data_IF_585836237585
#
_entry.id   IF_585836237585
#
_cell.length_a   1.000
_cell.length_b   1.000
_cell.length_c   1.000
_cell.angle_alpha   90.00
_cell.angle_beta   90.00
_cell.angle_gamma   90.00
#
_symmetry.space_group_name_H-M   'P 1'
#
loop_
_entity.id
_entity.type
_entity.pdbx_description
1 polymer ?
#
# COMPACT_ATOMS: atom_id res chain seq x y z
N UNK A 1 34.65 19.16 15.17
CA UNK A 1 34.25 17.82 14.74
C UNK A 1 33.14 17.38 14.82
N UNK A 2 31.78 17.46 13.77
CA UNK A 2 30.59 17.01 13.90
C UNK A 2 30.45 15.26 14.00
N UNK A 3 29.97 14.77 15.09
CA UNK A 3 30.30 13.04 15.22
C UNK A 3 28.30 12.69 14.60
N UNK A 4 28.45 11.78 14.30
CA UNK A 4 26.76 11.22 14.64
C UNK A 4 26.91 10.36 15.89
N UNK A 5 26.62 10.23 17.17
CA UNK A 5 26.46 9.89 18.08
C UNK A 5 25.05 8.30 18.07
N UNK A 6 24.11 8.44 17.55
CA UNK A 6 22.88 7.46 17.45
C UNK A 6 22.62 6.93 16.34
N UNK A 7 22.03 6.53 16.30
CA UNK A 7 20.88 5.98 14.98
C UNK A 7 19.80 7.19 14.17
N UNK A 8 20.47 7.81 12.98
CA UNK A 8 19.40 8.93 12.43
C UNK A 8 18.15 8.12 11.80
N UNK A 9 17.58 8.45 11.45
CA UNK A 9 16.58 7.94 10.87
C UNK A 9 15.25 9.06 10.26
N UNK A 10 15.49 9.05 9.20
CA UNK A 10 14.70 10.69 8.32
C UNK A 10 12.98 10.65 8.73
N UNK A 11 12.62 9.49 8.42
CA UNK A 11 11.37 8.96 8.86
C UNK A 11 11.07 9.63 10.27
N UNK A 12 11.96 9.66 11.09
CA UNK A 12 11.55 10.38 12.43
C UNK A 12 11.86 12.07 12.46
N UNK A 13 12.82 12.38 12.15
CA UNK A 13 13.81 13.72 12.29
C UNK A 13 14.73 13.95 10.62
N UNK A 14 13.76 14.89 10.16
CA UNK A 14 14.48 15.56 8.95
C UNK A 14 15.47 15.81 9.12
N UNK A 15 15.52 17.13 9.79
CA UNK A 15 16.34 18.32 10.11
C UNK A 15 16.95 18.68 11.25
N UNK A 16 17.97 18.76 11.48
CA UNK A 16 18.88 18.78 12.92
C UNK A 16 19.17 20.22 12.64
N UNK A 17 18.68 21.25 13.81
CA UNK A 17 19.60 22.65 14.13
C UNK A 17 20.45 22.74 15.03
N UNK A 18 21.61 22.98 14.88
CA UNK A 18 22.80 23.14 15.54
C UNK A 18 23.49 24.44 15.69
N UNK A 19 23.44 24.97 16.57
CA UNK A 19 23.89 26.36 17.11
C UNK A 19 25.44 26.23 17.39
N UNK A 20 26.14 26.50 16.62
CA UNK A 20 27.85 26.60 17.28
C UNK A 20 28.36 28.04 18.06
N UNK A 21 28.77 27.66 19.03
CA UNK A 21 29.42 28.79 19.58
C UNK A 21 31.32 28.62 19.48
N UNK A 22 31.57 29.71 18.92
CA UNK A 22 32.81 29.37 18.17
C UNK A 22 33.45 30.43 19.08
N UNK A 23 34.91 30.46 20.00
CA UNK A 23 35.34 31.41 21.24
C UNK A 23 36.87 31.71 20.75
N UNK A 24 37.29 32.39 21.23
CA UNK A 24 38.51 32.46 20.97
C UNK A 24 39.19 32.30 22.63
N UNK A 25 40.77 32.32 22.82
CA UNK A 25 41.21 32.33 24.16
C UNK A 25 41.40 34.04 24.80
N UNK A 26 41.36 35.05 24.04
CA UNK A 26 41.36 36.33 24.60
C UNK A 26 41.05 36.35 25.97
N UNK A 27 41.30 37.54 26.78
CA UNK A 27 40.89 38.17 28.08
C UNK A 27 40.51 39.43 27.94
N UNK A 28 39.28 39.69 28.04
CA UNK A 28 38.54 38.87 27.85
C UNK A 28 37.98 37.92 26.19
N UNK A 29 37.48 37.35 26.77
CA UNK A 29 37.36 36.13 24.96
C UNK A 29 35.83 36.66 24.79
N UNK A 30 36.10 36.51 23.04
CA UNK A 30 35.08 36.96 22.17
C UNK A 30 34.53 35.69 21.50
N UNK A 31 33.23 35.32 21.67
CA UNK A 31 32.25 34.90 20.95
C UNK A 31 31.61 35.01 19.75
N UNK A 32 30.88 33.87 18.96
CA UNK A 32 30.53 33.73 17.85
C UNK A 32 29.63 33.09 17.52
N UNK A 33 28.31 33.42 17.16
CA UNK A 33 27.53 32.20 17.35
C UNK A 33 27.38 31.98 15.50
N UNK A 34 27.09 30.49 14.95
CA UNK A 34 27.18 29.95 13.56
C UNK A 34 26.15 29.12 13.47
N UNK A 35 24.87 29.46 13.37
CA UNK A 35 23.30 28.09 12.97
C UNK A 35 23.74 27.27 11.62
N UNK A 36 23.71 26.31 12.05
CA UNK A 36 23.90 24.80 10.98
C UNK A 36 22.35 24.07 10.84
N UNK A 37 22.24 23.99 9.63
CA UNK A 37 21.02 23.11 9.54
C UNK A 37 21.59 21.96 9.21
N UNK A 38 21.31 20.38 9.63
CA UNK A 38 21.70 19.16 9.07
C UNK A 38 20.36 18.15 8.60
N UNK A 39 20.38 18.05 7.33
CA UNK A 39 19.50 17.48 6.75
C UNK A 39 19.86 16.38 6.81
N UNK A 40 18.81 15.36 6.71
CA UNK A 40 19.09 13.86 7.18
C UNK A 40 18.21 13.63 5.52
N UNK A 41 19.47 12.66 4.66
CA UNK A 41 18.79 12.37 3.16
C UNK A 41 18.55 10.83 3.46
N UNK A 42 17.15 10.89 2.86
CA UNK A 42 16.37 9.73 2.74
C UNK A 42 17.00 8.57 1.92
N UNK A 43 17.16 7.53 2.67
CA UNK A 43 17.37 5.66 2.32
C UNK A 43 15.94 5.06 1.98
N UNK A 44 15.85 3.94 1.07
CA UNK A 44 15.05 3.36 0.83
C UNK A 44 14.98 2.05 1.56
N UNK A 45 14.43 2.34 2.90
CA UNK A 45 14.37 1.27 3.91
C UNK A 45 13.26 1.04 4.44
N UNK A 46 11.82 1.70 3.72
CA UNK A 46 10.57 1.26 4.11
C UNK A 46 10.42 0.64 2.55
N UNK A 47 9.08 0.07 3.16
CA UNK A 47 8.68 -1.33 1.85
C UNK A 47 6.96 -0.61 1.64
N UNK A 48 6.20 -0.93 0.74
CA UNK A 48 4.59 -0.55 0.55
C UNK A 48 3.94 -1.42 1.77
N UNK A 49 3.20 -0.87 2.13
CA UNK A 49 2.23 -1.08 3.15
C UNK A 49 0.67 -1.24 2.23
N UNK A 50 0.12 -1.97 2.39
CA UNK A 50 -1.40 -2.07 1.49
C UNK A 50 -1.94 -2.00 2.76
N UNK A 51 -3.28 -1.52 2.30
CA UNK A 51 -4.26 -1.28 3.44
C UNK A 51 -5.47 -1.14 2.82
N UNK A 52 -5.90 -2.30 3.30
CA UNK A 52 -7.66 -3.43 2.56
C UNK A 52 -7.91 -4.30 3.40
N UNK A 53 -9.77 -3.61 4.25
CA UNK A 53 -10.15 -4.34 4.93
C UNK A 53 -10.55 -5.97 4.77
N UNK A 54 -10.23 -6.47 3.40
CA UNK A 54 -11.29 -7.28 3.11
C UNK A 54 -9.92 -8.35 1.90
N UNK A 55 -9.44 -9.63 1.93
CA UNK A 55 -8.95 -9.97 0.65
C UNK A 55 -9.45 -10.60 -0.49
N UNK A 56 -10.82 -10.19 -0.22
CA UNK A 56 -11.90 -10.80 -1.46
C UNK A 56 -12.82 -10.18 -1.39
N UNK A 57 -13.40 -9.91 -3.01
CA UNK A 57 -14.55 -8.80 -3.65
C UNK A 57 -15.75 -9.92 -4.21
N UNK A 58 -16.91 -9.75 -4.25
CA UNK A 58 -17.54 -10.27 -4.71
C UNK A 58 -18.51 -9.85 -5.86
N UNK A 59 -18.80 -10.20 -6.95
CA UNK A 59 -18.32 -9.38 -8.50
C UNK A 59 -19.91 -10.52 -8.81
N UNK A 60 -20.67 -9.83 -9.67
CA UNK A 60 -21.17 -10.47 -10.27
C UNK A 60 -21.04 -10.99 -11.32
N UNK A 61 -22.05 -12.40 -11.82
CA UNK A 61 -22.10 -13.11 -12.58
C UNK A 61 -22.16 -12.24 -14.71
N UNK A 62 -22.92 -11.47 -14.36
CA UNK A 62 -23.42 -10.59 -15.67
C UNK A 62 -22.77 -9.24 -15.66
N UNK A 63 -21.57 -9.45 -15.21
CA UNK A 63 -20.44 -7.65 -15.53
C UNK A 63 -20.11 -7.33 -16.30
N UNK A 64 -20.75 -6.47 -16.62
CA UNK A 64 -20.26 -5.40 -17.83
C UNK A 64 -18.47 -5.11 -18.23
N UNK A 65 -18.24 -4.49 -19.42
CA UNK A 65 -16.89 -4.18 -19.65
C UNK A 65 -16.71 -3.08 -18.92
N UNK A 66 -15.26 -2.57 -18.25
CA UNK A 66 -14.86 -1.24 -17.88
C UNK A 66 -15.78 -1.08 -16.57
N UNK A 67 -16.25 -2.44 -15.79
CA UNK A 67 -16.57 -1.91 -14.31
C UNK A 67 -15.48 -2.45 -13.48
N UNK A 68 -15.49 -1.04 -12.16
CA UNK A 68 -14.54 -1.09 -11.37
C UNK A 68 -14.53 -1.62 -10.11
N UNK A 69 -13.79 -2.49 -9.81
CA UNK A 69 -13.93 -3.79 -8.77
C UNK A 69 -13.66 -3.32 -7.81
N UNK A 70 -12.37 -2.66 -7.27
CA UNK A 70 -11.47 -2.07 -6.20
C UNK A 70 -10.14 -1.28 -6.11
N UNK A 71 -10.52 -0.39 -5.55
CA UNK A 71 -9.52 0.71 -5.19
C UNK A 71 -8.22 0.13 -4.38
N UNK A 72 -6.84 -0.06 -4.70
CA UNK A 72 -6.08 -0.87 -3.68
C UNK A 72 -5.54 0.78 -3.28
N UNK A 73 -5.08 0.52 -2.12
CA UNK A 73 -4.47 1.87 -1.41
C UNK A 73 -3.51 1.26 -0.64
N UNK A 74 -2.41 1.81 -0.76
CA UNK A 74 -1.00 1.11 -0.35
C UNK A 74 -0.03 2.75 0.05
N UNK A 75 0.58 2.89 1.57
CA UNK A 75 1.65 3.92 1.06
C UNK A 75 2.80 3.36 1.66
N UNK A 76 3.81 3.73 1.00
CA UNK A 76 5.43 4.06 1.53
C UNK A 76 5.62 5.28 2.75
N UNK A 77 6.86 5.28 3.16
CA UNK A 77 7.20 6.12 4.04
C UNK A 77 8.25 7.06 3.69
N UNK A 78 8.84 6.36 2.64
CA UNK A 78 10.22 6.77 2.20
C UNK A 78 9.66 7.74 1.19
N UNK A 79 10.95 8.94 0.64
CA UNK A 79 10.56 9.76 -0.17
C UNK A 79 10.79 9.89 -1.62
N UNK A 80 10.04 10.60 -2.51
CA UNK A 80 10.37 10.61 -3.61
C UNK A 80 10.29 9.28 -4.88
N UNK A 81 11.25 8.78 -5.33
CA UNK A 81 11.35 7.42 -5.81
C UNK A 81 10.91 5.64 -4.95
N UNK A 82 11.36 6.31 -3.61
CA UNK A 82 12.03 6.14 -2.68
C UNK A 82 10.65 4.86 -2.25
N UNK A 83 9.42 6.30 -1.97
CA UNK A 83 8.13 6.20 -1.84
C UNK A 83 6.80 5.79 -2.98
N UNK A 84 7.79 6.11 -4.37
CA UNK A 84 6.69 5.88 -5.16
C UNK A 84 6.25 4.76 -5.67
N UNK A 85 4.63 4.24 -5.18
CA UNK A 85 4.15 2.84 -4.86
C UNK A 85 3.34 2.79 -6.39
N UNK A 86 4.11 1.70 -7.23
CA UNK A 86 3.25 1.05 -8.72
C UNK A 86 2.63 -0.01 -8.12
N UNK A 87 1.65 -0.23 -8.94
CA UNK A 87 0.70 -1.44 -8.91
C UNK A 87 0.39 -2.73 -10.29
N UNK A 88 0.84 -3.58 -9.96
CA UNK A 88 0.72 -4.25 -11.37
C UNK A 88 0.19 -6.31 -10.93
N UNK A 89 -0.81 -6.29 -12.03
CA UNK A 89 -1.20 -7.73 -12.01
C UNK A 89 0.56 -8.55 -12.71
N UNK A 90 0.24 -9.53 -11.69
CA UNK A 90 1.12 -11.01 -11.79
C UNK A 90 0.79 -11.67 -13.32
N UNK A 91 1.90 -11.65 -14.29
CA UNK A 91 1.92 -12.48 -15.93
C UNK A 91 0.87 -13.50 -16.05
N UNK A 92 1.22 -14.55 -15.00
CA UNK A 92 -0.06 -15.80 -14.40
C UNK A 92 -1.79 -15.49 -14.33
N UNK A 93 -1.99 -13.90 -14.15
CA UNK A 93 -3.44 -13.22 -14.22
C UNK A 93 -3.93 -13.79 -15.04
N UNK A 94 -5.72 -13.77 -15.56
CA UNK A 94 -5.96 -13.27 -16.27
C UNK A 94 -6.06 -12.35 -16.84
N UNK A 95 -6.04 -12.15 -18.45
CA UNK A 95 -5.86 -11.01 -19.32
C UNK A 95 -7.50 -10.12 -19.20
N UNK A 96 -8.25 -10.70 -18.60
CA UNK A 96 -9.60 -10.09 -18.37
C UNK A 96 -9.89 -8.84 -17.64
N UNK A 97 -8.33 -9.12 -16.61
CA UNK A 97 -8.41 -8.17 -15.52
C UNK A 97 -7.09 -7.10 -15.80
N UNK A 98 -7.11 -5.62 -14.75
CA UNK A 98 -5.87 -4.92 -15.49
C UNK A 98 -5.87 -4.14 -14.00
N UNK A 99 -5.12 -3.86 -13.45
CA UNK A 99 -4.98 -2.87 -12.58
C UNK A 99 -4.40 -1.55 -13.32
N UNK A 100 -4.95 0.04 -12.84
CA UNK A 100 -4.05 1.01 -12.77
C UNK A 100 -2.78 1.47 -12.11
N UNK A 101 -1.79 1.27 -13.03
CA UNK A 101 -0.41 1.30 -12.47
C UNK A 101 0.15 2.54 -11.42
N UNK A 102 -0.35 3.67 -11.44
CA UNK A 102 -0.27 4.57 -10.56
C UNK A 102 -1.57 4.53 -9.31
N UNK A 103 -2.48 4.24 -9.29
CA UNK A 103 -3.44 4.35 -8.31
C UNK A 103 -4.02 3.39 -7.74
N UNK A 104 -3.98 2.09 -8.39
CA UNK A 104 -4.08 0.23 -7.91
C UNK A 104 -5.79 0.40 -7.85
N UNK A 105 -6.03 1.04 -8.68
CA UNK A 105 -8.01 0.76 -9.69
C UNK A 105 -7.72 -0.72 -9.99
N UNK A 106 -8.15 -1.76 -9.82
CA UNK A 106 -8.73 -3.11 -10.38
C UNK A 106 -10.23 -2.73 -11.49
N UNK A 107 -9.39 -2.99 -13.33
CA UNK A 107 -10.57 -2.67 -13.63
C UNK A 107 -11.00 -4.47 -14.52
N UNK A 108 -12.21 -4.80 -14.93
CA UNK A 108 -12.42 -5.50 -15.94
C UNK A 108 -12.21 -4.99 -17.40
N UNK A 109 -11.16 -5.44 -18.30
CA UNK A 109 -10.94 -5.44 -19.52
C UNK A 109 -11.59 -6.30 -20.86
N UNK A 110 -12.16 -7.04 -20.41
CA UNK A 110 -13.09 -7.73 -21.48
C UNK A 110 -14.58 -7.30 -22.16
N UNK A 111 -14.58 -7.43 -23.66
CA UNK A 111 -15.61 -7.67 -24.12
C UNK A 111 -16.98 -8.77 -24.37
N UNK A 112 -16.13 -9.43 -23.35
CA UNK A 112 -17.34 -10.69 -23.30
C UNK A 112 -17.75 -10.71 -21.94
N UNK A 113 -18.59 -11.66 -21.78
CA UNK A 113 -19.44 -11.87 -20.53
C UNK A 113 -18.15 -12.65 -19.68
N UNK A 114 -17.48 -12.54 -18.50
CA UNK A 114 -16.88 -13.52 -17.98
C UNK A 114 -17.83 -14.95 -17.99
N UNK A 115 -17.65 -15.82 -18.65
CA UNK A 115 -18.11 -17.06 -18.47
C UNK A 115 -17.01 -17.72 -17.72
N UNK A 116 -16.94 -17.73 -16.65
CA UNK A 116 -16.26 -18.32 -15.26
C UNK A 116 -16.84 -19.34 -15.12
N UNK A 117 -16.78 -21.28 -15.44
CA UNK A 117 -17.06 -22.12 -14.80
C UNK A 117 -17.09 -22.27 -13.20
N UNK A 118 -15.65 -21.56 -12.64
CA UNK A 118 -15.54 -20.76 -11.64
C UNK A 118 -15.81 -20.38 -10.61
N UNK A 119 -16.55 -20.39 -9.43
CA UNK A 119 -16.89 -19.15 -8.99
C UNK A 119 -16.02 -18.15 -7.81
N UNK A 120 -14.60 -18.54 -8.47
CA UNK A 120 -13.59 -18.08 -7.94
C UNK A 120 -12.22 -17.72 -8.69
N UNK A 121 -12.23 -16.39 -9.06
CA UNK A 121 -10.84 -16.10 -9.31
C UNK A 121 -9.48 -15.99 -8.64
N UNK A 122 -8.43 -16.16 -8.64
CA UNK A 122 -7.18 -15.48 -7.92
C UNK A 122 -6.46 -14.95 -9.00
N UNK A 123 -6.10 -13.35 -8.29
CA UNK A 123 -5.45 -12.42 -8.93
C UNK A 123 -4.13 -12.48 -7.79
N UNK A 124 -2.94 -12.28 -8.60
CA UNK A 124 -1.98 -11.63 -7.39
C UNK A 124 -1.56 -10.52 -8.01
N UNK A 125 -1.61 -9.64 -7.32
CA UNK A 125 -1.27 -7.73 -7.35
C UNK A 125 0.25 -7.71 -6.69
N UNK A 126 1.29 -7.37 -7.36
CA UNK A 126 2.28 -7.04 -7.40
C UNK A 126 2.51 -5.26 -7.08
N UNK A 127 2.88 -5.08 -5.42
CA UNK A 127 3.08 -3.43 -5.62
C UNK A 127 4.39 -3.62 -5.21
N UNK A 128 5.02 -2.25 -5.73
CA UNK A 128 6.61 -2.17 -5.50
C UNK A 128 6.76 -0.39 -5.53
N UNK A 129 7.67 -0.02 -4.83
CA UNK A 129 8.42 1.12 -4.85
C UNK A 129 9.57 1.17 -6.17
N UNK A 130 10.44 2.51 -6.23
CA UNK A 130 11.09 2.50 -6.97
C UNK A 130 12.39 3.51 -6.47
N UNK A 131 12.66 2.49 -5.40
CA UNK A 131 13.46 2.93 -4.98
C UNK A 131 15.10 2.30 -4.90
N UNK A 132 16.07 2.72 -4.65
CA UNK A 132 17.26 2.35 -4.65
C UNK A 132 18.09 2.07 -3.08
N UNK A 133 19.21 1.19 -3.25
CA UNK A 133 19.64 0.18 -4.01
C UNK A 133 18.82 -1.46 -4.56
N UNK A 134 18.17 -1.40 -3.52
CA UNK A 134 16.89 -2.61 -4.02
C UNK A 134 15.55 -2.04 -3.54
N UNK A 135 14.70 -2.23 -4.67
CA UNK A 135 13.23 -2.08 -4.49
C UNK A 135 12.33 -2.77 -4.08
N UNK A 136 11.69 -2.64 -2.69
CA UNK A 136 10.65 -3.54 -2.36
C UNK A 136 9.43 -4.01 -3.07
N UNK A 137 8.98 -5.27 -3.39
CA UNK A 137 8.10 -5.97 -4.33
C UNK A 137 7.52 -6.59 -3.36
N UNK A 138 6.00 -6.61 -2.79
CA UNK A 138 4.83 -7.36 -2.09
C UNK A 138 4.27 -8.02 -3.03
N UNK A 139 3.42 -9.22 -3.22
CA UNK A 139 2.58 -9.90 -3.88
C UNK A 139 1.15 -9.77 -2.64
N UNK A 140 0.22 -9.69 -3.15
CA UNK A 140 -0.81 -9.37 -2.45
C UNK A 140 -2.14 -10.53 -3.20
N UNK A 141 -2.77 -11.39 -2.69
CA UNK A 141 -3.45 -12.26 -3.40
C UNK A 141 -5.16 -11.91 -3.08
N UNK A 142 -5.74 -11.95 -4.51
CA UNK A 142 -7.22 -10.88 -4.25
C UNK A 142 -7.73 -11.99 -5.14
N UNK A 143 -9.11 -12.65 -4.12
CA UNK A 143 -9.89 -13.27 -4.18
C UNK A 143 -11.57 -12.52 -4.74
N UNK A 144 -11.50 -12.60 -5.85
CA UNK A 144 -12.90 -12.36 -7.18
C UNK A 144 -13.92 -13.99 -7.23
N UNK A 145 -15.02 -14.08 -6.15
CA UNK A 145 -15.77 -14.56 -5.71
C UNK A 145 -16.96 -14.52 -7.30
N UNK A 146 -17.17 -14.83 -8.24
CA UNK A 146 -18.38 -14.97 -8.88
C UNK A 146 -19.64 -15.42 -8.33
N UNK A 147 -20.91 -14.98 -8.45
CA UNK A 147 -21.74 -15.38 -7.99
C UNK A 147 -23.17 -14.39 -8.75
N UNK A 148 -24.44 -14.84 -8.78
CA UNK A 148 -25.53 -14.41 -8.74
C UNK A 148 -26.44 -13.10 -8.07
N UNK A 149 -26.21 -13.74 -6.84
CA UNK A 149 -27.39 -13.29 -5.95
C UNK A 149 -26.97 -13.66 -4.07
N UNK A 150 -27.29 -13.25 -3.63
CA UNK A 150 -27.34 -13.44 -2.07
C UNK A 150 -27.18 -14.74 -1.63
N UNK A 151 -27.70 -15.49 -1.88
CA UNK A 151 -27.85 -17.30 -1.86
C UNK A 151 -26.70 -18.13 -1.92
N UNK A 152 -26.51 -17.31 -3.44
CA UNK A 152 -25.29 -17.99 -4.19
C UNK A 152 -23.82 -17.44 -3.80
N UNK A 153 -23.92 -16.27 -3.53
CA UNK A 153 -22.61 -15.55 -2.79
C UNK A 153 -22.00 -16.38 -1.00
N UNK A 154 -23.11 -16.25 -0.10
CA UNK A 154 -22.93 -17.47 1.07
C UNK A 154 -22.76 -18.90 0.78
N UNK A 155 -23.29 -19.45 -0.60
CA UNK A 155 -22.77 -20.44 -0.58
C UNK A 155 -21.31 -20.52 -1.20
N UNK A 156 -20.89 -19.58 -1.97
CA UNK A 156 -19.56 -19.66 -2.31
C UNK A 156 -18.38 -19.11 -1.37
N UNK A 157 -19.25 -18.46 -0.28
CA UNK A 157 -18.07 -17.75 0.77
C UNK A 157 -18.17 -19.50 1.69
N UNK A 158 -19.03 -20.03 2.05
CA UNK A 158 -19.22 -20.89 3.12
C UNK A 158 -18.30 -21.90 2.43
N UNK A 159 -18.00 -22.51 0.84
CA UNK A 159 -17.40 -23.30 -0.11
C UNK A 159 -16.15 -23.12 0.24
N UNK A 160 -15.63 -22.19 0.39
CA UNK A 160 -14.19 -21.35 0.30
C UNK A 160 -13.59 -21.14 2.04
N UNK A 161 -14.57 -21.43 2.93
CA UNK A 161 -14.47 -21.10 4.57
C UNK A 161 -13.91 -19.45 4.62
N UNK A 162 -14.89 -18.15 3.62
CA UNK A 162 -14.61 -17.02 4.12
C UNK A 162 -16.04 -16.50 4.59
N UNK A 163 -16.73 -17.25 5.13
CA UNK A 163 -17.92 -17.07 5.98
C UNK A 163 -18.06 -17.10 7.21
N UNK A 164 -17.78 -15.94 8.02
CA UNK A 164 -17.55 -15.52 9.64
C UNK A 164 -19.18 -15.06 10.06
N UNK A 165 -19.56 -15.77 10.81
CA UNK A 165 -21.22 -15.61 11.54
C UNK A 165 -21.02 -14.00 12.38
N UNK A 166 -19.70 -14.10 13.30
CA UNK A 166 -19.59 -12.93 14.16
C UNK A 166 -19.29 -11.52 13.69
N UNK A 167 -18.92 -11.52 12.41
CA UNK A 167 -18.47 -10.57 11.46
C UNK A 167 -19.49 -9.61 11.01
N UNK A 168 -20.94 -10.22 10.61
CA UNK A 168 -22.72 -9.73 10.73
C UNK A 168 -23.09 -9.09 11.98
N UNK A 169 -22.78 -9.36 12.93
CA UNK A 169 -23.36 -9.07 14.27
C UNK A 169 -22.36 -7.80 15.12
N UNK A 170 -21.14 -7.50 14.32
CA UNK A 170 -20.49 -6.51 14.57
C UNK A 170 -20.74 -5.11 13.48
N UNK A 171 -21.33 -5.39 12.67
CA UNK A 171 -21.76 -4.12 11.38
C UNK A 171 -23.37 -4.09 11.77
N UNK A 172 -24.27 -4.88 12.57
CA UNK A 172 -25.29 -4.41 13.47
C UNK A 172 -25.34 -3.44 14.11
N UNK A 173 -24.33 -3.93 14.96
CA UNK A 173 -24.38 -2.90 16.23
C UNK A 173 -24.01 -1.24 15.82
N UNK A 174 -22.85 -0.94 15.26
CA UNK A 174 -22.35 -0.01 14.12
C UNK A 174 -23.42 0.76 13.55
N UNK A 175 -24.89 0.24 12.78
CA UNK A 175 -25.92 1.06 12.39
C UNK A 175 -26.87 1.43 13.66
N UNK A 176 -26.57 1.09 14.83
CA UNK A 176 -27.88 1.31 15.97
C UNK A 176 -27.29 2.09 17.42
N UNK A 177 -26.18 2.76 16.69
CA UNK A 177 -25.59 3.84 17.75
C UNK A 177 -25.36 4.67 16.66
#
# INVERSE_FOLDING_TARGET
MIIVNDLIDRELIVYYPLLLTISDHGNPSQSTNLSLLIEILDENDNCPQLHIETSFIMINRDITKKQYLIHLIASDNDQDLNGEITFELSPLTSPSFVILYTNGTLIIQTNSNLIYDDSLIILHVQIRDHGKPIPCLIVETLRLFIGSNRTDWLNILKKYNYYDETSLVRKQKRKEA
#
